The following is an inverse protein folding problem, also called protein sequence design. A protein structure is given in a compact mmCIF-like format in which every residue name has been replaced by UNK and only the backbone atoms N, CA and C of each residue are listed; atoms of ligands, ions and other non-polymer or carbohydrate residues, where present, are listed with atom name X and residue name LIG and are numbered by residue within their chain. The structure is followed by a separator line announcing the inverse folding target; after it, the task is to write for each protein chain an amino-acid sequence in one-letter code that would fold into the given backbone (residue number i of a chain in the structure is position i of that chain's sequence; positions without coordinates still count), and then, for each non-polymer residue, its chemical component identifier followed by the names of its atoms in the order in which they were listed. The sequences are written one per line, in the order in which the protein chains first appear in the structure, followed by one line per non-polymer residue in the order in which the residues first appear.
data_IF_127494827621
#
_entry.id   IF_127494827621
#
_cell.length_a   1.000
_cell.length_b   1.000
_cell.length_c   1.000
_cell.angle_alpha   90.00
_cell.angle_beta   90.00
_cell.angle_gamma   90.00
#
_symmetry.space_group_name_H-M   'P 1'
#
loop_
_entity.id
_entity.type
_entity.pdbx_description
1 polymer ?
#
# COMPACT_ATOMS: atom_id res chain seq x y z
N UNK A 1 12.63 37.33 -70.51
CA UNK A 1 13.92 37.54 -70.89
C UNK A 1 14.73 35.31 -71.09
N UNK A 2 14.41 35.39 -72.11
CA UNK A 2 14.82 33.93 -72.64
C UNK A 2 14.61 32.85 -71.80
N UNK A 3 13.73 31.52 -72.43
CA UNK A 3 14.71 30.88 -73.44
C UNK A 3 15.33 29.79 -73.17
N UNK A 4 15.38 28.02 -73.48
CA UNK A 4 14.39 27.74 -74.16
C UNK A 4 14.72 25.81 -73.91
N UNK A 5 14.05 25.28 -74.04
CA UNK A 5 13.79 23.35 -74.28
C UNK A 5 14.95 22.34 -75.00
N UNK A 6 14.75 21.69 -74.85
CA UNK A 6 15.01 20.45 -75.65
C UNK A 6 16.57 19.29 -75.09
N UNK A 7 16.72 18.01 -75.36
CA UNK A 7 15.67 17.03 -76.01
C UNK A 7 16.82 15.69 -76.49
N UNK A 8 16.80 14.77 -76.05
CA UNK A 8 16.64 13.32 -76.94
C UNK A 8 18.30 13.35 -76.54
N UNK A 9 18.72 11.78 -76.83
CA UNK A 9 18.41 10.62 -77.29
C UNK A 9 19.06 9.80 -76.42
N UNK A 10 18.54 8.45 -76.29
CA UNK A 10 18.19 7.17 -77.16
C UNK A 10 20.19 6.27 -76.89
N UNK A 11 20.03 5.34 -77.13
CA UNK A 11 20.29 3.38 -77.23
C UNK A 11 21.81 3.58 -77.87
N UNK A 12 22.84 2.24 -77.22
CA UNK A 12 22.34 0.93 -77.53
C UNK A 12 23.19 -0.42 -76.32
N UNK A 13 22.22 -0.73 -75.89
CA UNK A 13 22.62 -2.54 -76.43
C UNK A 13 24.06 -3.21 -76.00
N UNK A 14 23.87 -4.39 -75.38
CA UNK A 14 24.86 -5.28 -75.68
C UNK A 14 25.77 -5.94 -74.32
N UNK A 15 26.18 -7.22 -73.31
CA UNK A 15 25.81 -8.49 -73.84
C UNK A 15 26.18 -9.10 -72.26
N UNK A 16 25.55 -10.41 -72.59
CA UNK A 16 25.12 -11.39 -71.86
C UNK A 16 26.76 -12.01 -70.57
N UNK A 17 26.62 -12.13 -69.11
CA UNK A 17 26.56 -14.27 -68.62
C UNK A 17 27.99 -13.64 -68.93
N UNK A 18 28.07 -14.22 -67.08
CA UNK A 18 28.77 -15.06 -66.47
C UNK A 18 28.48 -15.35 -64.69
N UNK A 19 28.25 -16.53 -64.69
CA UNK A 19 27.58 -17.02 -63.49
C UNK A 19 28.96 -17.44 -62.21
N UNK A 20 28.61 -17.45 -61.23
CA UNK A 20 29.59 -18.08 -60.00
C UNK A 20 30.07 -17.45 -59.33
N UNK A 21 28.81 -17.20 -57.82
CA UNK A 21 29.70 -18.06 -56.73
C UNK A 21 28.88 -17.37 -55.61
N UNK A 22 28.41 -18.00 -54.80
CA UNK A 22 27.84 -17.88 -53.53
C UNK A 22 28.96 -17.22 -52.37
N UNK A 23 28.74 -16.11 -51.84
CA UNK A 23 28.80 -16.19 -50.28
C UNK A 23 28.21 -15.07 -49.60
N UNK A 24 26.94 -15.32 -48.90
CA UNK A 24 25.92 -14.32 -48.74
C UNK A 24 26.58 -15.40 -46.96
N UNK A 25 27.62 -14.03 -46.67
CA UNK A 25 27.70 -13.91 -44.87
C UNK A 25 26.08 -13.27 -44.17
N UNK A 26 25.30 -13.89 -43.59
CA UNK A 26 24.08 -13.46 -43.21
C UNK A 26 25.05 -13.35 -41.94
N UNK A 27 24.99 -12.01 -41.28
CA UNK A 27 25.42 -11.52 -40.21
C UNK A 27 24.52 -11.22 -38.83
N UNK A 28 24.00 -12.96 -38.54
CA UNK A 28 22.59 -12.74 -37.66
C UNK A 28 23.56 -11.59 -36.25
N UNK A 29 23.10 -10.15 -36.34
CA UNK A 29 23.11 -9.92 -35.05
C UNK A 29 22.09 -10.31 -33.85
N UNK A 30 22.43 -11.58 -33.14
CA UNK A 30 22.13 -11.46 -31.65
C UNK A 30 22.21 -10.50 -30.35
N UNK A 31 20.86 -9.55 -30.84
CA UNK A 31 20.62 -8.79 -29.85
C UNK A 31 20.79 -9.23 -28.44
N UNK A 32 21.51 -9.79 -27.26
CA UNK A 32 21.96 -9.98 -26.38
C UNK A 32 20.82 -9.06 -25.43
N UNK A 33 20.12 -9.85 -25.21
CA UNK A 33 19.03 -9.03 -23.58
C UNK A 33 19.62 -9.77 -22.54
N UNK A 34 20.87 -8.96 -22.18
CA UNK A 34 21.50 -8.94 -20.71
C UNK A 34 19.82 -8.96 -19.97
N UNK A 35 19.34 -9.85 -19.31
CA UNK A 35 18.67 -9.98 -18.23
C UNK A 35 19.74 -9.68 -17.19
N UNK A 36 19.41 -8.84 -15.84
CA UNK A 36 20.14 -8.92 -14.91
C UNK A 36 20.27 -10.01 -14.01
N UNK A 37 21.50 -10.82 -13.39
CA UNK A 37 21.51 -12.20 -12.79
C UNK A 37 21.03 -12.30 -11.56
N UNK A 38 19.82 -12.84 -11.02
CA UNK A 38 19.32 -13.71 -9.97
C UNK A 38 20.33 -13.07 -8.88
N UNK A 39 19.91 -13.15 -7.49
CA UNK A 39 20.61 -13.23 -6.66
C UNK A 39 20.55 -14.93 -6.05
N UNK A 40 21.63 -15.06 -6.16
CA UNK A 40 21.99 -16.46 -6.15
C UNK A 40 21.21 -17.30 -5.53
N UNK A 41 20.72 -18.37 -5.79
CA UNK A 41 19.86 -19.55 -5.37
C UNK A 41 21.03 -20.70 -4.93
N UNK A 42 21.50 -21.12 -4.10
CA UNK A 42 21.65 -22.59 -3.76
C UNK A 42 20.35 -23.32 -3.54
N UNK A 43 20.30 -24.38 -4.45
CA UNK A 43 19.06 -25.17 -4.42
C UNK A 43 18.91 -25.88 -3.62
N UNK A 44 17.23 -25.24 -2.89
CA UNK A 44 16.48 -25.94 -2.61
C UNK A 44 15.05 -26.09 -2.73
N UNK A 45 14.39 -27.27 -2.97
CA UNK A 45 13.73 -27.80 -3.65
C UNK A 45 12.33 -26.93 -2.93
N UNK A 46 11.91 -26.69 -3.69
CA UNK A 46 10.48 -25.56 -3.49
C UNK A 46 9.61 -25.86 -2.31
N UNK A 47 9.94 -26.30 -1.72
CA UNK A 47 8.72 -26.05 -0.25
C UNK A 47 8.06 -24.52 -0.43
N UNK A 48 6.68 -24.83 -0.60
CA UNK A 48 5.92 -23.80 -0.40
C UNK A 48 6.16 -22.98 0.80
N UNK A 49 6.67 -21.42 0.83
CA UNK A 49 6.37 -20.93 2.57
C UNK A 49 5.23 -21.91 3.02
N UNK A 50 5.60 -21.53 4.64
CA UNK A 50 4.71 -22.38 5.32
C UNK A 50 3.52 -21.72 5.46
N UNK A 51 2.14 -21.81 5.13
CA UNK A 51 1.33 -20.90 5.19
C UNK A 51 0.87 -19.97 3.79
N UNK A 52 1.83 -20.27 2.97
CA UNK A 52 1.16 -19.70 1.50
C UNK A 52 1.36 -18.02 1.31
N UNK A 53 2.42 -17.68 2.48
CA UNK A 53 3.38 -16.41 2.21
C UNK A 53 4.64 -16.15 2.40
N UNK A 54 5.36 -16.14 1.72
CA UNK A 54 6.83 -15.13 2.11
C UNK A 54 6.94 -13.94 2.90
N UNK A 55 7.35 -14.09 4.26
CA UNK A 55 8.00 -12.70 4.97
C UNK A 55 9.19 -12.14 4.92
N UNK A 56 9.69 -10.77 4.82
CA UNK A 56 10.83 -10.22 5.26
C UNK A 56 10.79 -9.06 5.81
N UNK A 57 11.29 -9.20 6.68
CA UNK A 57 11.64 -8.28 7.54
C UNK A 57 12.70 -7.60 8.05
N UNK A 58 12.60 -5.97 7.30
CA UNK A 58 13.81 -5.36 7.08
C UNK A 58 13.62 -3.73 8.16
N UNK A 59 14.46 -2.69 7.84
CA UNK A 59 14.58 -1.49 8.12
C UNK A 59 14.68 -0.51 7.24
N UNK A 60 14.11 1.01 7.49
CA UNK A 60 14.26 2.05 6.66
C UNK A 60 15.63 3.09 6.72
N UNK A 61 16.45 2.45 7.65
CA UNK A 61 17.86 2.89 8.00
C UNK A 61 18.56 2.16 8.30
N UNK A 62 20.26 2.75 8.02
CA UNK A 62 21.29 1.44 8.24
C UNK A 62 21.46 1.88 9.46
N UNK A 63 21.38 2.52 10.44
CA UNK A 63 21.75 2.70 11.78
C UNK A 63 20.32 3.79 12.60
N UNK A 64 20.31 4.01 13.84
CA UNK A 64 19.77 4.72 14.98
C UNK A 64 20.23 5.68 15.82
N UNK A 65 19.83 6.95 15.75
CA UNK A 65 20.57 8.03 16.93
C UNK A 65 19.49 8.05 18.01
N UNK A 66 19.59 9.31 18.74
CA UNK A 66 18.88 9.40 19.82
C UNK A 66 17.52 10.36 19.16
N UNK A 67 16.19 9.64 20.04
CA UNK A 67 14.82 10.20 19.42
C UNK A 67 14.74 9.92 17.92
N UNK A 68 15.44 9.14 17.25
CA UNK A 68 14.62 8.98 15.63
C UNK A 68 13.99 8.26 15.53
N UNK A 69 12.98 8.54 14.50
CA UNK A 69 11.82 8.23 14.13
C UNK A 69 12.41 7.15 12.93
N UNK A 70 12.06 5.62 12.81
CA UNK A 70 11.88 4.71 12.14
C UNK A 70 10.97 3.58 11.63
N UNK A 71 11.21 3.18 10.50
CA UNK A 71 10.40 2.06 10.48
C UNK A 71 10.94 0.64 10.51
N UNK A 72 10.29 -0.32 10.86
CA UNK A 72 10.30 -1.62 10.87
C UNK A 72 9.06 -1.91 9.61
N UNK A 73 9.55 -3.12 9.01
CA UNK A 73 9.04 -2.91 7.62
C UNK A 73 8.78 -4.51 7.34
N UNK A 74 7.77 -5.09 7.20
CA UNK A 74 7.36 -6.78 6.96
C UNK A 74 6.85 -6.69 5.64
N UNK A 75 7.49 -7.57 4.84
CA UNK A 75 7.13 -7.34 3.61
C UNK A 75 6.58 -8.81 3.23
N UNK A 76 5.21 -9.29 3.63
CA UNK A 76 4.68 -10.11 3.02
C UNK A 76 3.98 -10.14 1.35
N UNK A 77 4.31 -12.05 0.71
CA UNK A 77 4.48 -12.25 -0.89
C UNK A 77 3.81 -13.44 -0.45
N UNK A 78 2.32 -12.82 -0.93
CA UNK A 78 1.74 -14.47 -0.84
C UNK A 78 2.30 -14.96 -2.26
N UNK A 79 2.08 -16.42 -1.81
CA UNK A 79 2.17 -17.42 -3.16
C UNK A 79 1.03 -17.65 -4.43
N UNK A 80 1.59 -17.87 -5.69
CA UNK A 80 0.87 -17.47 -6.66
C UNK A 80 -1.03 -17.77 -6.29
N UNK A 81 -1.67 -17.21 -7.13
CA UNK A 81 -3.03 -17.48 -6.99
C UNK A 81 -3.57 -17.71 -5.40
N UNK A 82 -2.89 -16.98 -4.51
CA UNK A 82 -2.91 -16.93 -3.19
C UNK A 82 -3.19 -15.86 -2.95
N UNK A 83 -3.49 -15.15 -1.62
CA UNK A 83 -4.22 -13.71 -1.09
C UNK A 83 -3.98 -13.84 0.17
N UNK A 84 -3.23 -12.73 0.90
CA UNK A 84 -3.53 -12.44 2.22
C UNK A 84 -4.41 -11.34 2.77
N UNK A 85 -4.69 -11.05 3.93
CA UNK A 85 -5.66 -9.78 4.53
C UNK A 85 -5.14 -8.45 4.56
N UNK A 86 -6.13 -7.29 4.70
CA UNK A 86 -5.90 -5.83 4.95
C UNK A 86 -5.94 -5.70 6.50
N UNK A 87 -5.64 -5.09 7.65
CA UNK A 87 -5.89 -4.81 8.75
C UNK A 87 -7.84 -4.52 8.92
N UNK A 88 -8.51 -4.31 8.06
CA UNK A 88 -10.20 -4.44 7.85
C UNK A 88 -10.06 -5.97 6.77
N UNK A 89 -10.20 -7.06 7.33
CA UNK A 89 -10.34 -8.37 6.03
C UNK A 89 -11.58 -8.19 5.23
N UNK A 90 -12.63 -7.46 5.24
CA UNK A 90 -14.02 -7.47 5.33
C UNK A 90 -14.75 -8.64 5.34
N UNK A 91 -15.54 -9.29 4.74
CA UNK A 91 -16.91 -10.19 5.49
C UNK A 91 -16.30 -11.63 5.87
N UNK A 92 -15.27 -12.25 5.61
CA UNK A 92 -14.62 -13.60 5.89
C UNK A 92 -13.33 -12.90 5.50
N UNK A 93 -12.05 -13.89 6.89
CA UNK A 93 -10.98 -13.88 6.82
C UNK A 93 -10.33 -12.92 8.06
N UNK A 94 -8.79 -12.92 7.93
CA UNK A 94 -8.87 -12.45 9.24
C UNK A 94 -7.15 -11.76 9.06
N UNK A 95 -6.98 -10.41 9.39
CA UNK A 95 -6.17 -9.62 8.93
C UNK A 95 -4.66 -9.61 9.50
N UNK A 96 -3.93 -9.34 8.71
CA UNK A 96 -2.29 -9.94 8.51
C UNK A 96 -2.09 -9.23 10.22
N UNK A 97 -1.68 -9.58 11.34
CA UNK A 97 -1.37 -9.02 12.58
C UNK A 97 0.03 -9.06 12.77
N UNK A 98 0.74 -8.08 12.73
CA UNK A 98 2.34 -7.61 13.39
C UNK A 98 2.34 -6.79 14.70
N UNK A 99 2.77 -8.27 15.83
CA UNK A 99 3.91 -7.98 16.99
C UNK A 99 5.05 -7.52 17.19
N UNK A 100 5.54 -6.48 17.82
CA UNK A 100 6.69 -6.49 17.61
C UNK A 100 7.35 -6.04 19.11
N UNK A 101 7.94 -7.05 20.15
CA UNK A 101 8.75 -6.86 21.16
C UNK A 101 10.11 -5.50 20.76
N UNK A 102 9.97 -4.73 21.50
CA UNK A 102 10.81 -3.83 21.65
C UNK A 102 12.06 -3.85 22.87
N UNK A 103 12.87 -3.25 22.14
CA UNK A 103 13.81 -3.23 23.68
C UNK A 103 13.43 -1.83 24.37
N UNK A 104 13.85 -1.82 25.72
CA UNK A 104 13.45 -1.21 26.56
C UNK A 104 13.21 0.51 26.25
N UNK A 105 12.44 1.59 26.38
CA UNK A 105 12.73 2.57 25.94
C UNK A 105 12.02 3.35 24.40
N UNK A 106 11.88 2.12 23.42
CA UNK A 106 11.78 2.10 22.49
C UNK A 106 9.83 2.33 22.22
N UNK A 107 9.10 3.39 21.64
CA UNK A 107 7.90 3.37 21.08
C UNK A 107 7.44 2.53 19.84
N UNK A 108 7.16 1.77 19.53
CA UNK A 108 6.22 1.05 18.70
C UNK A 108 5.04 1.57 18.48
N UNK A 109 4.34 1.91 17.15
CA UNK A 109 3.45 3.28 16.99
C UNK A 109 2.45 1.76 15.86
N UNK A 110 1.33 1.72 15.17
CA UNK A 110 0.61 1.43 14.62
C UNK A 110 1.02 0.86 13.46
N UNK A 111 0.84 -0.42 12.66
CA UNK A 111 1.43 -0.83 11.30
C UNK A 111 0.21 0.17 10.59
N UNK A 112 1.37 0.57 9.51
CA UNK A 112 0.50 0.90 8.35
C UNK A 112 0.37 0.15 7.42
N UNK A 113 -0.55 0.12 6.87
CA UNK A 113 -0.75 -0.68 5.68
C UNK A 113 -1.07 -0.19 4.65
N UNK A 114 -0.06 -0.74 3.35
CA UNK A 114 -0.26 -0.14 1.80
C UNK A 114 -1.83 -0.11 1.41
N UNK A 115 -2.79 0.87 0.44
CA UNK A 115 -3.95 0.34 0.23
C UNK A 115 -4.31 -0.68 -0.43
N UNK A 116 -5.71 -1.39 0.34
CA UNK A 116 -5.47 -3.06 -0.32
C UNK A 116 -6.25 -3.02 -1.54
N UNK A 117 -6.45 -4.61 -2.06
CA UNK A 117 -7.23 -4.76 -3.23
C UNK A 117 -8.47 -5.03 -2.66
N UNK A 118 -9.81 -4.98 -3.49
CA UNK A 118 -11.23 -5.34 -3.36
C UNK A 118 -11.31 -6.69 -3.87
N UNK A 119 -11.36 -7.68 -3.57
CA UNK A 119 -11.73 -8.72 -3.81
C UNK A 119 -13.54 -9.27 -3.76
N UNK A 120 -14.37 -9.51 -4.68
CA UNK A 120 -15.94 -9.28 -4.47
C UNK A 120 -15.94 -10.66 -5.07
N UNK A 121 -17.19 -11.24 -4.07
CA UNK A 121 -18.01 -12.68 -4.96
C UNK A 121 -19.49 -12.14 -4.90
N UNK A 122 -19.93 -13.11 -5.40
CA UNK A 122 -21.74 -13.27 -5.20
C UNK A 122 -21.87 -12.72 -3.75
N UNK A 123 -21.02 -13.58 -2.52
CA UNK A 123 -21.59 -13.86 -0.87
C UNK A 123 -20.85 -12.97 -0.11
N UNK A 124 -19.79 -12.45 -0.80
CA UNK A 124 -18.57 -11.54 0.22
C UNK A 124 -17.94 -10.58 -0.61
N UNK A 125 -17.16 -9.42 -0.26
CA UNK A 125 -16.50 -8.69 -0.13
C UNK A 125 -15.20 -8.47 1.01
N UNK A 126 -13.83 -9.12 0.59
CA UNK A 126 -12.82 -8.78 1.14
C UNK A 126 -11.79 -7.87 0.71
N UNK A 127 -10.77 -7.68 1.41
CA UNK A 127 -9.70 -6.93 1.24
C UNK A 127 -8.42 -7.55 1.85
N UNK A 128 -7.08 -7.27 0.57
CA UNK A 128 -6.13 -8.16 1.01
C UNK A 128 -5.29 -7.61 -0.41
N UNK A 129 -4.25 -8.36 -0.07
CA UNK A 129 -2.95 -8.51 -1.32
C UNK A 129 -2.74 -9.44 -1.94
N UNK A 130 -2.86 -9.91 -3.39
CA UNK A 130 -2.45 -11.11 -4.13
C UNK A 130 -0.98 -10.99 -4.42
N UNK A 131 -0.50 -9.53 -4.05
CA UNK A 131 0.94 -9.52 -4.41
C UNK A 131 2.12 -9.21 -3.32
N UNK A 132 2.55 -9.03 -3.11
CA UNK A 132 3.64 -8.11 -2.51
C UNK A 132 3.13 -6.53 -1.69
N UNK A 133 3.11 -6.99 -0.51
CA UNK A 133 2.47 -5.77 0.49
C UNK A 133 3.35 -5.61 1.74
N UNK A 134 4.04 -4.14 1.44
CA UNK A 134 5.08 -4.04 2.58
C UNK A 134 4.09 -2.90 4.02
N UNK A 135 4.38 -3.50 4.81
CA UNK A 135 3.80 -3.19 6.39
C UNK A 135 4.59 -2.03 6.82
N UNK A 136 4.48 -0.90 6.82
CA UNK A 136 5.47 -0.22 7.60
C UNK A 136 4.98 0.11 9.08
N UNK A 137 6.01 -0.31 9.79
CA UNK A 137 5.45 0.13 11.74
C UNK A 137 6.37 0.99 12.42
N UNK A 138 5.91 2.40 13.06
CA UNK A 138 6.69 3.02 12.79
C UNK A 138 7.18 3.10 14.48
N UNK A 139 8.86 3.02 14.51
CA UNK A 139 9.26 3.25 15.44
C UNK A 139 9.92 4.60 16.35
N UNK A 140 9.97 5.16 17.13
CA UNK A 140 10.87 6.00 17.68
C UNK A 140 11.28 5.53 19.06
N UNK A 141 12.86 5.87 18.70
CA UNK A 141 14.03 5.48 19.62
C UNK A 141 14.03 6.18 21.44
N UNK A 142 14.47 5.80 21.85
CA UNK A 142 14.39 6.75 22.81
C UNK A 142 15.31 7.97 22.72
N UNK A 143 15.21 9.20 23.91
CA UNK A 143 16.36 10.17 23.66
C UNK A 143 17.51 9.81 24.14
N UNK A 144 17.93 8.77 24.92
CA UNK A 144 19.31 8.12 25.24
C UNK A 144 19.59 6.74 24.95
N UNK A 145 20.23 6.90 23.95
CA UNK A 145 20.73 5.44 23.81
C UNK A 145 22.22 5.17 23.88
N UNK A 146 22.18 3.60 23.69
CA UNK A 146 24.24 3.47 24.02
C UNK A 146 24.62 3.08 22.42
N UNK A 147 25.96 3.01 22.19
CA UNK A 147 26.16 2.46 21.06
C UNK A 147 26.26 0.88 20.88
N UNK A 148 26.03 0.57 19.61
CA UNK A 148 26.12 -1.06 19.33
C UNK A 148 24.67 -1.84 18.85
N UNK A 149 23.69 -2.46 19.29
CA UNK A 149 22.81 -3.22 18.30
C UNK A 149 22.38 -3.60 19.18
N UNK A 150 20.81 -3.82 18.59
CA UNK A 150 19.41 -3.73 19.59
C UNK A 150 18.80 -4.80 18.55
N UNK A 151 17.76 -5.73 19.32
CA UNK A 151 16.66 -6.19 18.56
C UNK A 151 15.70 -5.96 18.50
N UNK A 152 15.06 -6.59 18.52
CA UNK A 152 13.20 -6.17 17.74
C UNK A 152 13.02 -7.94 16.67
N UNK A 153 12.22 -7.96 18.37
CA UNK A 153 11.45 -9.42 17.54
C UNK A 153 10.36 -9.40 17.48
N UNK A 154 10.03 -9.38 16.48
CA UNK A 154 8.43 -9.62 15.16
C UNK A 154 8.05 -10.84 14.93
N UNK A 155 6.80 -10.54 15.36
CA UNK A 155 5.99 -11.87 14.88
C UNK A 155 5.01 -11.65 14.25
N UNK A 156 4.86 -11.97 13.06
CA UNK A 156 3.91 -11.93 11.90
C UNK A 156 3.24 -13.13 11.70
N UNK A 157 1.87 -12.50 11.74
CA UNK A 157 0.80 -13.82 11.79
C UNK A 157 -0.64 -13.47 10.46
N UNK A 158 -0.34 -14.47 10.00
CA UNK A 158 -1.99 -14.36 9.18
C UNK A 158 -2.54 -15.17 8.52
N UNK A 159 -3.23 -14.86 7.87
CA UNK A 159 -4.19 -15.81 6.59
C UNK A 159 -4.19 -16.10 5.65
N UNK A 160 -3.64 -17.22 4.71
CA UNK A 160 -3.38 -17.22 3.58
C UNK A 160 -4.80 -17.92 3.02
N UNK A 161 -5.62 -17.44 1.85
CA UNK A 161 -6.71 -18.09 1.24
C UNK A 161 -6.60 -17.67 -0.24
N UNK A 162 -7.17 -19.10 -1.10
CA UNK A 162 -7.22 -19.71 -2.27
C UNK A 162 -8.68 -19.91 -2.46
N UNK A 163 -8.33 -21.54 -2.52
CA UNK A 163 -9.90 -22.09 -2.62
C UNK A 163 -10.37 -22.57 -0.95
N UNK A 164 -9.33 -22.33 -0.04
CA UNK A 164 -9.72 -22.79 1.10
C UNK A 164 -8.49 -21.66 1.90
N UNK A 165 -8.53 -21.78 3.23
CA UNK A 165 -7.83 -20.82 4.25
C UNK A 165 -6.78 -21.42 5.10
N UNK A 166 -5.42 -20.79 5.05
CA UNK A 166 -4.57 -21.71 6.06
C UNK A 166 -3.66 -20.39 6.38
N UNK A 167 -3.42 -20.79 7.60
CA UNK A 167 -2.82 -19.77 9.04
C UNK A 167 -1.45 -19.95 8.44
N UNK A 168 -0.37 -18.65 8.74
CA UNK A 168 0.83 -18.54 8.71
C UNK A 168 1.23 -17.68 9.44
N UNK A 169 2.49 -17.88 10.00
CA UNK A 169 3.26 -17.48 11.13
C UNK A 169 4.85 -17.15 10.99
N UNK A 170 5.09 -16.05 11.08
CA UNK A 170 7.06 -15.98 10.75
C UNK A 170 7.39 -15.12 12.31
N UNK A 171 8.42 -15.92 12.73
CA UNK A 171 8.99 -15.16 14.10
C UNK A 171 10.78 -14.71 13.60
N UNK A 172 10.79 -13.26 13.44
CA UNK A 172 11.92 -13.39 12.90
C UNK A 172 12.77 -11.92 13.73
N UNK A 173 14.39 -12.02 14.16
CA UNK A 173 14.95 -11.02 14.50
C UNK A 173 15.28 -9.84 13.83
N UNK A 174 15.00 -8.76 13.94
CA UNK A 174 15.72 -7.16 13.31
C UNK A 174 16.40 -6.67 13.92
N UNK A 175 17.88 -7.00 13.56
CA UNK A 175 19.02 -6.21 14.58
C UNK A 175 19.45 -4.98 13.61
N UNK A 176 19.36 -3.96 14.36
CA UNK A 176 19.10 -2.08 14.14
C UNK A 176 21.00 -1.96 14.91
N UNK A 177 21.28 -1.19 14.22
CA UNK A 177 22.74 -0.75 15.00
C UNK A 177 22.61 0.74 14.97
N UNK A 178 23.38 1.01 16.37
CA UNK A 178 22.47 2.71 17.56
C UNK A 178 24.20 3.00 17.20
N UNK A 179 23.87 4.35 17.31
CA UNK A 179 25.04 5.66 17.38
C UNK A 179 24.56 6.80 18.39
N UNK A 180 24.76 6.44 19.50
CA UNK A 180 24.55 6.97 20.83
C UNK A 180 24.70 8.77 20.53
N UNK A 181 25.98 9.07 19.50
CA UNK A 181 26.27 10.44 19.34
C UNK A 181 26.31 11.11 18.01
N UNK A 182 25.55 10.27 17.29
CA UNK A 182 24.97 10.59 15.93
C UNK A 182 23.44 10.87 15.54
N UNK A 183 23.22 12.06 14.86
CA UNK A 183 22.05 12.20 14.01
C UNK A 183 21.26 10.96 13.46
N UNK A 184 20.60 10.32 13.46
CA UNK A 184 19.99 9.73 12.78
C UNK A 184 20.08 9.84 10.94
N UNK A 185 20.51 8.89 10.18
CA UNK A 185 20.74 8.90 8.83
C UNK A 185 19.50 9.89 8.19
N UNK A 186 19.70 10.97 7.47
CA UNK A 186 18.94 11.73 7.28
C UNK A 186 18.17 11.49 5.85
N UNK A 187 18.66 10.04 5.39
CA UNK A 187 17.94 9.26 4.28
C UNK A 187 17.22 7.97 4.00
N UNK A 188 16.22 8.28 4.57
CA UNK A 188 15.81 6.69 3.92
C UNK A 188 16.12 5.89 3.31
N UNK A 189 16.16 4.51 3.48
CA UNK A 189 16.94 4.08 2.21
C UNK A 189 15.86 3.79 1.13
N UNK A 190 16.84 4.89 -0.43
CA UNK A 190 15.99 4.55 -1.46
C UNK A 190 15.25 3.50 -2.17
N UNK A 191 15.98 1.79 -2.14
CA UNK A 191 15.24 1.04 -2.28
C UNK A 191 13.55 0.66 -1.84
N UNK A 192 13.25 1.69 -0.35
CA UNK A 192 12.04 1.71 -0.11
C UNK A 192 11.26 3.15 -0.36
N UNK A 193 11.49 3.50 -1.46
CA UNK A 193 11.25 4.68 -1.74
C UNK A 193 9.71 5.04 -2.53
N UNK A 194 9.29 3.48 -3.32
CA UNK A 194 8.82 3.13 -3.99
C UNK A 194 7.38 2.63 -3.11
N UNK A 195 7.36 1.76 -2.00
CA UNK A 195 6.41 0.48 -1.30
C UNK A 195 6.22 2.49 -0.31
N UNK A 196 6.97 3.00 0.17
CA UNK A 196 6.29 4.23 1.01
C UNK A 196 5.19 5.31 0.42
N UNK A 197 5.87 6.23 -1.30
CA UNK A 197 4.75 6.17 -2.15
C UNK A 197 3.44 5.88 -2.49
N UNK A 198 3.00 4.57 -1.61
CA UNK A 198 1.65 4.12 -2.09
C UNK A 198 0.97 3.54 -0.43
N UNK A 199 2.09 4.39 0.48
CA UNK A 199 1.25 4.55 1.92
C UNK A 199 0.09 5.64 1.93
N UNK A 200 -1.06 5.09 2.77
CA UNK A 200 -2.08 5.88 2.89
C UNK A 200 -1.66 7.27 3.47
N UNK A 201 -1.75 8.27 3.00
CA UNK A 201 -1.08 10.14 3.75
C UNK A 201 -2.00 10.49 4.68
N UNK A 202 -2.26 11.17 5.42
CA UNK A 202 -3.04 12.17 6.02
C UNK A 202 -4.14 12.65 5.71
N UNK A 203 -5.06 12.25 5.79
CA UNK A 203 -6.58 13.00 5.19
C UNK A 203 -6.44 14.17 4.97
N UNK A 204 -5.45 15.78 6.25
CA UNK A 204 -5.45 17.20 6.09
C UNK A 204 -3.98 17.18 4.82
N UNK A 205 -3.27 16.27 4.37
CA UNK A 205 -2.32 16.55 2.81
C UNK A 205 -3.44 16.35 1.82
N UNK A 206 -4.67 15.96 1.63
CA UNK A 206 -5.19 16.40 0.80
C UNK A 206 -5.72 17.57 0.12
N UNK A 207 -5.76 18.22 -0.76
CA UNK A 207 -6.15 19.68 -0.86
C UNK A 207 -7.91 19.59 -0.41
N UNK A 208 -7.97 20.91 0.63
CA UNK A 208 -9.44 20.64 0.84
C UNK A 208 -10.30 19.67 1.53
N UNK A 209 -9.56 18.97 2.27
CA UNK A 209 -9.76 17.43 2.51
C UNK A 209 -10.32 18.07 4.21
N UNK A 210 -11.41 17.61 4.36
CA UNK A 210 -11.78 17.58 6.11
C UNK A 210 -12.81 16.50 5.84
N UNK A 211 -13.14 16.16 7.11
CA UNK A 211 -13.78 15.07 7.61
C UNK A 211 -14.82 15.70 8.94
N UNK A 212 -16.04 15.42 9.07
CA UNK A 212 -16.79 15.82 10.03
C UNK A 212 -18.29 14.67 10.29
N UNK A 213 -18.69 14.80 11.24
CA UNK A 213 -20.15 14.16 11.67
C UNK A 213 -21.66 14.46 11.48
N UNK A 214 -22.12 14.23 10.74
CA UNK A 214 -23.49 14.70 11.03
C UNK A 214 -24.79 13.69 11.10
N UNK A 215 -25.42 13.62 12.05
CA UNK A 215 -26.35 12.78 12.54
C UNK A 215 -25.30 11.51 12.40
N UNK A 216 -25.73 10.60 11.82
CA UNK A 216 -25.02 8.83 11.71
C UNK A 216 -24.56 9.07 10.22
N UNK A 217 -24.08 10.36 9.57
CA UNK A 217 -23.26 10.54 8.72
C UNK A 217 -21.61 10.92 8.57
N UNK A 218 -20.85 9.96 8.58
CA UNK A 218 -19.48 10.67 8.17
C UNK A 218 -19.43 11.46 6.59
N UNK A 219 -19.16 12.41 6.57
CA UNK A 219 -18.87 13.83 5.94
C UNK A 219 -17.71 13.85 5.40
N UNK A 220 -17.12 13.37 4.51
CA UNK A 220 -15.60 13.17 4.07
C UNK A 220 -15.37 14.02 2.90
N UNK A 221 -14.55 15.13 2.88
CA UNK A 221 -14.96 16.23 1.72
C UNK A 221 -13.18 16.90 0.81
N UNK A 222 -12.77 16.69 -0.59
CA UNK A 222 -11.82 17.46 -0.23
C UNK A 222 -12.06 17.98 -2.23
N UNK A 223 -10.57 18.07 -3.03
CA UNK A 223 -10.70 17.95 -4.28
C UNK A 223 -9.77 17.26 -4.75
N UNK A 224 -10.04 16.73 -6.08
CA UNK A 224 -10.03 15.49 -6.82
C UNK A 224 -10.44 15.60 -8.38
N UNK A 225 -9.14 15.45 -9.34
CA UNK A 225 -9.81 15.35 -10.36
C UNK A 225 -10.20 13.46 -10.49
N UNK A 226 -9.82 13.00 -9.71
CA UNK A 226 -10.36 11.51 -9.58
C UNK A 226 -11.76 11.05 -9.10
N UNK A 227 -12.83 10.78 -10.77
CA UNK A 227 -14.38 10.83 -10.08
C UNK A 227 -14.56 8.97 -9.46
N UNK A 228 -13.05 8.06 -9.11
CA UNK A 228 -13.56 6.88 -8.51
C UNK A 228 -13.57 7.12 -6.43
N UNK A 229 -13.94 7.62 -6.07
CA UNK A 229 -13.75 7.97 -4.79
C UNK A 229 -14.58 6.47 -3.74
N UNK A 230 -13.54 6.02 -2.77
CA UNK A 230 -14.37 4.98 -2.11
C UNK A 230 -13.59 5.27 -0.43
N UNK A 231 -14.69 4.58 0.22
CA UNK A 231 -14.35 4.57 1.78
C UNK A 231 -14.30 3.36 1.82
N UNK A 232 -12.69 2.78 2.87
CA UNK A 232 -13.10 1.18 3.10
C UNK A 232 -13.03 1.31 4.98
N UNK A 233 -13.74 1.71 5.31
CA UNK A 233 -14.07 1.21 7.23
C UNK A 233 -13.67 0.56 7.58
N UNK A 234 -12.59 0.87 8.63
CA UNK A 234 -12.08 -0.19 9.74
C UNK A 234 -12.55 -0.25 10.72
N UNK A 235 -12.91 -1.65 11.39
CA UNK A 235 -14.11 -1.83 12.49
C UNK A 235 -13.66 -1.13 13.60
N UNK A 236 -13.99 -0.34 14.19
CA UNK A 236 -13.79 -0.19 16.29
C UNK A 236 -15.11 -0.49 16.70
N UNK A 237 -15.29 -0.29 18.36
CA UNK A 237 -16.07 -0.93 19.11
C UNK A 237 -17.02 0.25 19.02
N UNK A 238 -18.43 -0.14 19.10
CA UNK A 238 -19.14 0.88 18.76
C UNK A 238 -19.41 1.72 17.24
N UNK A 239 -18.83 1.34 16.37
CA UNK A 239 -18.76 1.99 15.20
C UNK A 239 -19.18 1.18 13.97
N UNK A 240 -20.31 0.60 13.20
CA UNK A 240 -20.27 0.04 11.92
C UNK A 240 -20.20 0.97 10.37
N UNK A 241 -20.22 0.58 9.82
CA UNK A 241 -20.41 0.96 8.49
C UNK A 241 -21.37 0.48 7.34
N UNK A 242 -22.68 0.96 7.42
CA UNK A 242 -24.29 0.32 6.65
C UNK A 242 -24.16 0.25 5.30
N UNK A 243 -23.85 1.20 4.51
CA UNK A 243 -23.97 1.01 2.91
C UNK A 243 -22.43 1.96 2.46
N UNK A 244 -22.14 1.70 1.22
CA UNK A 244 -21.72 2.20 0.14
C UNK A 244 -21.65 3.63 0.06
N UNK A 245 -20.91 4.47 0.74
CA UNK A 245 -20.77 5.37 0.30
C UNK A 245 -20.27 6.05 -1.33
N UNK A 246 -21.63 6.96 -1.62
CA UNK A 246 -21.45 7.49 -3.23
C UNK A 246 -20.82 8.90 -2.87
N UNK A 247 -19.74 8.95 -4.01
CA UNK A 247 -19.41 10.77 -3.84
C UNK A 247 -20.00 11.41 -4.62
N UNK A 248 -21.06 12.59 -4.24
CA UNK A 248 -21.08 13.66 -5.13
C UNK A 248 -20.24 14.74 -5.44
N UNK A 249 -20.70 15.21 -6.48
CA UNK A 249 -19.30 16.23 -7.17
C UNK A 249 -19.84 17.55 -7.20
N UNK A 250 -19.26 18.40 -7.14
CA UNK A 250 -19.18 19.71 -7.77
C UNK A 250 -18.02 20.39 -8.41
N UNK A 251 -18.13 20.28 -9.77
CA UNK A 251 -16.60 20.40 -10.64
C UNK A 251 -15.40 19.94 -10.23
N UNK A 252 -13.96 20.19 -9.14
CA UNK A 252 -13.49 19.46 -8.42
C UNK A 252 -13.21 18.84 -7.07
N UNK A 253 -14.19 19.45 -6.62
CA UNK A 253 -14.62 18.93 -5.18
C UNK A 253 -15.69 18.00 -4.87
N UNK A 254 -15.24 17.61 -4.17
CA UNK A 254 -16.60 16.46 -3.90
C UNK A 254 -16.67 16.04 -2.54
N UNK A 255 -17.88 15.64 -2.00
CA UNK A 255 -18.51 15.61 -0.36
C UNK A 255 -19.10 13.58 -0.26
N UNK A 256 -18.15 13.07 0.18
CA UNK A 256 -18.46 11.34 -0.13
C UNK A 256 -19.10 11.35 1.62
N UNK A 257 -20.84 10.77 1.22
CA UNK A 257 -21.10 10.74 2.69
C UNK A 257 -21.31 8.95 3.16
N UNK A 258 -20.73 8.95 4.12
CA UNK A 258 -20.71 6.78 4.67
C UNK A 258 -21.56 7.05 5.63
N UNK A 259 -22.60 6.04 5.35
CA UNK A 259 -23.68 5.70 6.46
C UNK A 259 -22.83 4.94 7.63
N UNK A 260 -23.26 5.16 8.65
CA UNK A 260 -22.50 4.58 9.92
C UNK A 260 -23.72 4.32 11.10
N UNK A 261 -23.50 3.28 12.11
CA UNK A 261 -24.20 3.28 13.37
C UNK A 261 -23.04 3.99 14.29
N UNK A 262 -23.70 4.21 15.50
CA UNK A 262 -22.83 5.09 16.83
C UNK A 262 -23.62 3.64 17.78
N UNK A 263 -22.77 3.47 18.40
CA UNK A 263 -23.20 2.78 20.16
C UNK A 263 -22.21 2.84 20.78
N UNK A 264 -22.07 3.46 21.77
CA UNK A 264 -21.88 3.99 22.82
C UNK A 264 -21.47 3.00 23.87
N UNK A 265 -22.59 2.70 24.26
CA UNK A 265 -22.16 1.11 24.99
C UNK A 265 -21.29 -0.34 24.58
N UNK A 266 -21.27 0.26 23.52
CA UNK A 266 -20.32 -1.11 22.77
C UNK A 266 -18.18 -0.21 22.77
N UNK A 267 -18.87 0.59 22.97
CA UNK A 267 -17.22 1.64 23.45
C UNK A 267 -16.83 1.44 24.41
N UNK A 268 -17.49 0.83 25.61
CA UNK A 268 -16.60 0.53 27.05
C UNK A 268 -16.78 1.93 27.68
N UNK A 269 -17.31 2.98 27.35
CA UNK A 269 -16.79 4.10 27.90
C UNK A 269 -15.92 5.35 27.70
N UNK A 270 -14.96 4.66 26.29
CA UNK A 270 -14.28 5.19 25.27
C UNK A 270 -14.76 6.28 24.13
N UNK A 271 -14.19 7.19 24.17
CA UNK A 271 -14.76 7.20 23.01
C UNK A 271 -14.65 7.14 21.51
N UNK A 272 -15.50 6.85 20.48
CA UNK A 272 -15.82 6.54 19.74
C UNK A 272 -14.56 6.91 18.37
N UNK A 273 -14.00 6.23 18.27
CA UNK A 273 -12.96 6.35 16.95
C UNK A 273 -13.68 6.11 16.21
N UNK A 274 -13.68 6.52 14.63
CA UNK A 274 -14.64 6.74 13.29
C UNK A 274 -13.15 6.53 12.65
N UNK A 275 -12.63 5.65 11.90
CA UNK A 275 -11.52 5.45 11.15
C UNK A 275 -11.86 4.28 9.85
N UNK A 276 -10.84 5.11 8.74
CA UNK A 276 -10.67 4.00 7.34
C UNK A 276 -9.95 4.57 6.70
N UNK A 277 -10.35 4.41 4.94
CA UNK A 277 -9.07 4.67 4.16
C UNK A 277 -10.06 5.37 2.90
N UNK A 278 -9.84 6.76 2.78
CA UNK A 278 -10.35 6.98 1.74
C UNK A 278 -9.21 6.61 0.46
N UNK A 279 -9.84 6.24 -0.49
CA UNK A 279 -9.05 5.15 -1.87
C UNK A 279 -9.03 6.73 -3.23
N UNK A 280 -8.79 6.89 -3.98
CA UNK A 280 -8.98 7.83 -4.96
C UNK A 280 -8.30 6.82 -6.07
N UNK A 281 -9.48 6.58 -7.33
CA UNK A 281 -9.47 5.24 -8.55
C UNK A 281 -9.28 4.45 -8.12
N UNK A 282 -8.41 3.40 -8.77
CA UNK A 282 -9.22 2.16 -8.75
C UNK A 282 -7.61 1.07 -8.56
N UNK A 283 -6.22 1.36 -8.91
CA UNK A 283 -5.56 0.42 -8.78
C UNK A 283 -4.69 1.25 -7.24
N UNK A 284 -4.13 -0.51 -6.70
CA UNK A 284 -3.69 -0.53 -5.83
C UNK A 284 -2.52 0.78 -5.54
N UNK A 285 -1.98 1.72 -6.50
CA UNK A 285 -0.88 2.53 -6.56
C UNK A 285 -1.14 3.77 -6.47
N UNK A 286 -2.81 4.19 -6.81
CA UNK A 286 -3.45 5.20 -6.84
C UNK A 286 -3.42 5.81 -5.36
N UNK A 287 -3.52 7.42 -5.64
CA UNK A 287 -3.79 7.54 -3.78
C UNK A 287 -4.91 7.50 -2.96
N UNK A 288 -4.16 7.36 -1.71
CA UNK A 288 -4.97 6.76 -0.33
C UNK A 288 -4.75 7.45 0.65
N UNK A 289 -6.13 8.21 1.88
CA UNK A 289 -5.64 8.89 2.89
C UNK A 289 -6.29 8.35 3.98
N UNK A 290 -5.60 8.14 5.20
CA UNK A 290 -6.17 7.93 6.34
C UNK A 290 -7.13 8.99 6.85
N UNK A 291 -8.60 8.72 7.03
CA UNK A 291 -9.59 9.56 7.70
C UNK A 291 -9.37 8.84 9.21
N UNK A 292 -9.26 9.79 9.93
CA UNK A 292 -10.12 9.80 11.55
C UNK A 292 -10.66 10.48 11.86
N UNK A 293 -11.58 10.55 13.06
CA UNK A 293 -12.54 11.26 13.19
C UNK A 293 -12.95 10.89 14.84
N UNK A 294 -12.76 11.39 16.45
CA UNK A 294 -13.04 10.95 17.53
C UNK A 294 -14.22 11.48 17.85
N UNK A 295 -15.29 11.10 18.25
CA UNK A 295 -16.41 11.73 19.11
C UNK A 295 -16.62 11.32 20.22
N UNK A 296 -16.78 12.33 21.16
CA UNK A 296 -16.96 11.74 22.50
C UNK A 296 -18.12 11.51 22.96
N UNK A 297 -18.14 10.39 23.54
CA UNK A 297 -19.47 9.68 24.34
C UNK A 297 -20.42 10.23 25.15
N UNK A 298 -20.00 11.95 25.49
CA UNK A 298 -20.71 12.24 26.00
C UNK A 298 -21.66 13.75 25.15
N UNK A 299 -21.64 13.66 24.26
CA UNK A 299 -23.02 14.44 23.09
C UNK A 299 -24.34 12.91 23.35
N UNK A 300 -25.01 13.41 24.47
CA UNK A 300 -26.27 12.74 24.42
C UNK A 300 -26.94 13.25 22.33
N UNK A 301 -27.42 12.40 21.98
CA UNK A 301 -28.13 12.52 20.82
C UNK A 301 -29.42 13.83 21.37
N UNK A 302 -29.07 14.77 20.67
CA UNK A 302 -30.39 16.15 21.19
C UNK A 302 -31.69 15.81 20.61
N UNK A 303 -32.63 14.78 21.08
CA UNK A 303 -33.93 14.63 20.89
C UNK A 303 -34.70 15.65 21.55
N UNK A 304 -34.45 16.96 20.37
CA UNK A 304 -35.43 17.74 20.43
C UNK A 304 -37.03 17.49 20.96
N UNK A 305 -37.45 17.96 22.26
CA UNK A 305 -38.67 18.01 22.62
C UNK A 305 -39.10 18.14 21.26
N UNK A 306 -40.20 17.40 20.71
CA UNK A 306 -41.76 18.22 19.73
C UNK A 306 -42.55 18.41 20.67
N UNK A 307 -42.45 20.44 20.52
CA UNK A 307 -43.46 20.79 20.92
C UNK A 307 -45.22 19.79 21.12
N UNK A 308 -45.82 19.67 21.25
CA UNK A 308 -46.94 19.25 21.12
C UNK A 308 -47.88 20.65 21.48
N UNK A 309 -48.46 20.93 20.19
CA UNK A 309 -49.52 21.61 20.05
C UNK A 309 -50.81 21.04 21.24
#
# INVERSE_FOLDING_TARGET
MNRIHNSHARCTVYDQGVLSMLAILLSTMLTSTHAPPPISEQGGETSGAKGHAEVVVSTDVGWIGPAQEFHIIVAITPDTGWHTYWENSGDSGSPTEIKITAPEGYIVGKPVFPRPEIFRTVEETTFGYEKQAAIFVPVTAPASTLDGRVDFQVTTSWLACKKHCVQGKDESTLTVSVRAWEEGPLRKSKSLERWQSVLPKPLSSLEDGNVRLVGNLLKISGESLERQIGFLGIEKPGVRFIEIAMPIFNGDSFELSVPLTLDSINAEGKPLEITGLLTMGRNQTDPSYTVTLTVDNKTKPYFGRGTTQ
#
